data_IF_377362955297
#
_entry.id   IF_377362955297
#
_cell.length_a   1.000
_cell.length_b   1.000
_cell.length_c   1.000
_cell.angle_alpha   90.00
_cell.angle_beta   90.00
_cell.angle_gamma   90.00
#
_symmetry.space_group_name_H-M   'P 1'
#
loop_
_entity.id
_entity.type
_entity.pdbx_description
1 polymer ?
#
# COMPACT_ATOMS: atom_id res chain seq x y z
N UNK A 1 -5.07 -4.51 -25.77
CA UNK A 1 -5.56 -3.89 -24.53
C UNK A 1 -4.32 -3.25 -23.72
N UNK A 2 -4.00 -1.85 -23.61
CA UNK A 2 -3.29 -1.42 -23.09
C UNK A 2 -4.03 -0.58 -22.08
N UNK A 3 -3.76 -1.40 -20.69
CA UNK A 3 -4.32 -1.21 -19.84
C UNK A 3 -3.70 0.45 -18.97
N UNK A 4 -4.14 1.51 -18.92
CA UNK A 4 -4.39 2.73 -18.75
C UNK A 4 -3.59 2.47 -17.46
N UNK A 5 -2.68 2.75 -16.54
CA UNK A 5 -2.47 2.84 -15.49
C UNK A 5 -2.85 3.82 -14.61
N UNK A 6 -2.97 5.11 -15.30
CA UNK A 6 -3.41 6.26 -14.77
C UNK A 6 -4.68 6.66 -14.20
N UNK A 7 -5.82 5.07 -14.62
CA UNK A 7 -7.20 5.32 -14.30
C UNK A 7 -7.74 4.58 -13.40
N UNK A 8 -6.93 3.43 -12.60
CA UNK A 8 -6.95 2.54 -11.80
C UNK A 8 -7.53 3.12 -10.74
N UNK A 9 -8.91 2.53 -10.51
CA UNK A 9 -9.59 2.91 -9.08
C UNK A 9 -9.56 2.17 -8.02
N UNK A 10 -9.32 2.97 -7.16
CA UNK A 10 -8.53 2.88 -5.72
C UNK A 10 -9.18 1.51 -4.82
N UNK A 11 -10.08 1.84 -5.29
CA UNK A 11 -11.63 0.90 -4.62
C UNK A 11 -11.19 -0.61 -5.19
N UNK A 12 -11.11 -0.83 -6.84
CA UNK A 12 -10.55 -1.86 -7.08
C UNK A 12 -9.17 -2.53 -6.83
N UNK A 13 -8.07 -1.18 -6.67
CA UNK A 13 -6.78 -1.40 -6.16
C UNK A 13 -6.50 -2.56 -4.60
N UNK A 14 -7.56 -1.37 -3.60
CA UNK A 14 -7.91 -2.32 -1.92
C UNK A 14 -8.65 -3.73 -2.39
N UNK A 15 -9.79 -3.79 -3.20
CA UNK A 15 -10.34 -5.10 -3.51
C UNK A 15 -9.69 -6.15 -3.54
N UNK A 16 -9.00 -6.01 -4.81
CA UNK A 16 -7.64 -7.00 -5.27
C UNK A 16 -6.73 -7.29 -5.00
N UNK A 17 -6.08 -6.55 -3.79
CA UNK A 17 -4.91 -6.55 -2.81
C UNK A 17 -5.66 -7.20 -1.73
N UNK A 18 -6.03 -6.76 -0.80
CA UNK A 18 -6.88 -7.87 0.35
C UNK A 18 -7.31 -8.87 -0.06
N UNK A 19 -7.98 -8.99 -1.22
CA UNK A 19 -8.08 -10.89 -1.85
C UNK A 19 -7.16 -11.27 -2.28
N UNK A 20 -6.06 -11.06 -2.44
CA UNK A 20 -4.87 -11.67 -2.78
C UNK A 20 -3.82 -11.91 -1.48
N UNK A 21 -3.70 -10.77 -0.71
CA UNK A 21 -3.12 -10.34 0.77
C UNK A 21 -3.91 -11.84 1.88
N UNK A 22 -5.41 -12.20 1.34
CA UNK A 22 -5.91 -12.90 2.43
C UNK A 22 -5.88 -14.48 1.76
N UNK A 23 -5.52 -14.42 0.07
CA UNK A 23 -5.28 -15.45 -0.20
C UNK A 23 -3.86 -16.38 0.16
N UNK A 24 -2.65 -15.44 0.27
CA UNK A 24 -1.37 -15.71 1.04
C UNK A 24 -1.21 -16.11 1.94
N UNK A 25 -1.90 -14.99 3.32
CA UNK A 25 -2.01 -15.77 4.52
C UNK A 25 -3.06 -16.81 4.59
N UNK A 26 -4.07 -17.81 3.83
CA UNK A 26 -4.61 -18.67 4.11
C UNK A 26 -3.71 -19.84 3.37
N UNK A 27 -2.64 -19.58 2.62
CA UNK A 27 -1.53 -20.48 2.15
C UNK A 27 -0.34 -20.55 2.93
N UNK A 28 -0.21 -19.81 3.98
CA UNK A 28 0.35 -19.86 5.15
C UNK A 28 -0.18 -20.64 6.44
N UNK A 29 -0.61 -21.97 5.98
CA UNK A 29 -0.60 -22.68 7.34
C UNK A 29 0.58 -23.40 8.12
N UNK A 30 0.54 -22.72 9.63
CA UNK A 30 1.94 -23.81 9.76
C UNK A 30 1.81 -24.95 10.44
N UNK A 31 2.68 -26.35 9.81
CA UNK A 31 3.31 -27.08 10.18
C UNK A 31 4.55 -26.89 10.81
N UNK A 32 4.65 -27.63 11.73
CA UNK A 32 5.38 -27.70 12.81
C UNK A 32 7.11 -26.90 13.22
N UNK A 33 7.40 -26.57 14.21
CA UNK A 33 8.48 -26.06 14.53
C UNK A 33 9.96 -25.27 13.62
N UNK A 34 9.54 -23.78 13.68
CA UNK A 34 10.81 -23.17 13.60
C UNK A 34 11.10 -22.56 14.85
N UNK A 35 11.89 -23.35 16.06
CA UNK A 35 12.27 -22.12 17.16
C UNK A 35 12.90 -21.25 16.89
N UNK A 36 13.29 -20.42 17.35
CA UNK A 36 13.65 -18.74 17.30
C UNK A 36 14.17 -17.96 16.27
N UNK A 37 13.27 -16.91 16.32
CA UNK A 37 13.28 -15.32 15.33
C UNK A 37 12.35 -14.96 15.65
N UNK A 38 11.70 -15.04 16.55
CA UNK A 38 9.80 -14.15 16.49
C UNK A 38 10.03 -12.55 17.13
N UNK A 39 11.22 -11.84 16.92
CA UNK A 39 10.71 -10.25 16.89
C UNK A 39 11.27 -9.76 15.60
N UNK A 40 12.02 -10.08 14.65
CA UNK A 40 12.56 -9.40 13.53
C UNK A 40 11.71 -9.20 12.03
N UNK A 41 10.27 -10.55 11.97
CA UNK A 41 9.86 -10.82 11.10
C UNK A 41 8.20 -9.89 11.36
N UNK A 42 8.24 -9.37 12.59
CA UNK A 42 6.67 -8.85 12.73
C UNK A 42 7.22 -7.10 12.68
N UNK A 43 8.27 -6.80 12.80
CA UNK A 43 8.66 -5.69 13.16
C UNK A 43 8.77 -5.20 10.94
N UNK A 44 9.26 -5.78 10.46
CA UNK A 44 9.00 -5.73 9.01
C UNK A 44 7.47 -5.39 8.09
N UNK A 45 6.62 -6.42 8.46
CA UNK A 45 5.45 -6.43 8.53
C UNK A 45 4.77 -5.21 9.23
N UNK A 46 5.42 -4.73 10.24
CA UNK A 46 4.53 -3.63 11.02
C UNK A 46 4.77 -2.37 10.40
N UNK A 47 6.28 -2.20 9.87
CA UNK A 47 6.50 -1.03 9.46
C UNK A 47 6.04 -1.08 7.94
N UNK A 48 5.82 -1.86 7.04
CA UNK A 48 4.61 -1.67 6.25
C UNK A 48 3.66 -1.43 5.86
N UNK A 49 2.82 -1.90 7.20
CA UNK A 49 1.45 -1.71 7.83
C UNK A 49 1.88 0.13 8.15
N UNK A 50 2.53 0.63 8.46
CA UNK A 50 2.64 1.73 8.99
C UNK A 50 2.71 2.75 8.09
N UNK A 51 3.67 2.28 6.60
CA UNK A 51 4.13 3.01 5.58
C UNK A 51 2.57 3.18 4.44
N UNK A 52 1.67 2.06 4.52
CA UNK A 52 0.30 1.99 4.24
C UNK A 52 -0.45 3.06 4.58
N UNK A 53 -0.30 3.02 5.75
CA UNK A 53 -1.23 3.57 6.76
C UNK A 53 -0.88 5.37 6.32
N UNK A 54 0.28 5.84 6.38
CA UNK A 54 0.55 6.83 5.55
C UNK A 54 0.27 7.43 4.52
N UNK A 55 0.66 6.55 3.59
CA UNK A 55 0.14 6.91 2.14
C UNK A 55 -1.46 6.93 1.91
N UNK A 56 -2.12 6.13 3.35
CA UNK A 56 -4.09 6.13 2.79
C UNK A 56 -3.83 7.42 3.78
N UNK A 57 -3.28 8.32 4.47
CA UNK A 57 -3.58 9.37 4.71
C UNK A 57 -3.20 10.27 4.60
N UNK A 58 -2.66 10.77 3.46
CA UNK A 58 -2.16 11.50 2.34
C UNK A 58 -3.23 11.39 1.33
N UNK A 59 -3.79 10.48 0.74
CA UNK A 59 -4.56 10.05 -0.03
C UNK A 59 -6.25 10.94 0.53
N UNK A 60 -6.48 10.62 2.05
CA UNK A 60 -8.21 10.92 2.58
C UNK A 60 -7.89 12.42 2.50
N UNK A 61 -6.42 13.28 2.87
CA UNK A 61 -6.46 14.86 2.94
C UNK A 61 -6.24 15.48 1.39
N UNK A 62 -5.72 15.20 0.38
CA UNK A 62 -6.43 15.59 -0.68
C UNK A 62 -7.38 14.79 -1.26
N UNK A 63 -8.19 14.38 -0.68
CA UNK A 63 -9.35 14.34 -1.24
C UNK A 63 -10.30 14.75 0.03
N UNK A 64 -10.34 15.25 0.70
CA UNK A 64 -10.94 16.48 1.89
C UNK A 64 -10.42 17.33 1.02
N UNK A 65 -9.00 18.26 0.90
CA UNK A 65 -9.16 19.56 0.51
C UNK A 65 -10.11 19.37 -1.17
N UNK A 66 -9.83 18.48 -1.49
CA UNK A 66 -10.41 18.29 -2.72
C UNK A 66 -11.97 18.59 -2.97
N UNK A 67 -12.60 17.43 -1.57
CA UNK A 67 -14.30 17.97 -1.58
C UNK A 67 -14.53 19.51 -1.45
N UNK A 68 -13.62 20.17 0.12
CA UNK A 68 -14.00 21.11 0.14
C UNK A 68 -13.74 22.13 -1.01
N UNK A 69 -12.49 22.28 -1.87
CA UNK A 69 -12.73 22.94 -3.41
C UNK A 69 -14.09 23.01 -4.43
N UNK A 70 -14.55 22.25 -4.17
CA UNK A 70 -15.30 21.35 -5.04
C UNK A 70 -16.94 21.86 -4.15
N UNK A 71 -16.73 22.13 -3.14
CA UNK A 71 -17.97 22.85 -2.04
C UNK A 71 -18.29 24.50 -2.07
N UNK A 72 -17.09 24.99 -2.29
CA UNK A 72 -16.48 26.38 -2.43
C UNK A 72 -16.18 26.74 -1.12
N UNK A 73 -15.96 25.74 -0.09
CA UNK A 73 -15.39 25.67 1.10
C UNK A 73 -13.51 26.20 1.55
N UNK A 74 -13.13 26.53 0.53
CA UNK A 74 -11.84 26.82 -0.11
C UNK A 74 -11.43 27.10 -1.34
N UNK A 75 -10.80 28.15 -1.91
CA UNK A 75 -10.79 28.73 -3.30
C UNK A 75 -8.94 28.14 -3.43
N UNK A 76 -8.32 27.97 -2.64
CA UNK A 76 -6.96 27.22 -2.83
C UNK A 76 -6.44 26.09 -3.50
N UNK A 77 -6.73 26.09 -4.86
CA UNK A 77 -6.81 25.09 -5.77
C UNK A 77 -5.25 24.56 -5.89
N UNK A 78 -4.42 25.55 -5.23
CA UNK A 78 -2.73 24.68 -4.75
C UNK A 78 -2.34 24.06 -3.67
N UNK A 79 -3.46 24.21 -2.80
CA UNK A 79 -3.66 23.44 -1.04
C UNK A 79 -3.80 21.96 -1.67
N UNK A 80 -4.89 22.04 -2.82
CA UNK A 80 -5.22 20.42 -3.22
C UNK A 80 -4.77 19.90 -4.42
N UNK A 81 -3.70 20.63 -5.20
CA UNK A 81 -2.89 20.21 -6.36
C UNK A 81 -1.59 19.83 -5.45
N UNK A 82 -1.24 20.26 -4.34
CA UNK A 82 0.49 19.78 -3.82
C UNK A 82 -0.41 18.64 -2.87
N UNK A 83 -1.51 18.78 -2.18
CA UNK A 83 -1.83 17.38 -1.69
C UNK A 83 -2.09 16.20 -2.18
N UNK A 84 -2.62 16.35 -3.47
CA UNK A 84 -2.62 15.21 -4.28
C UNK A 84 -1.54 14.73 -5.12
N UNK A 85 -0.16 15.64 -5.25
CA UNK A 85 0.67 15.46 -5.98
C UNK A 85 1.45 14.85 -4.70
N UNK A 86 2.02 14.75 -3.51
CA UNK A 86 2.11 14.11 -2.58
C UNK A 86 1.56 13.07 -2.12
N UNK A 87 -0.10 12.92 -2.11
CA UNK A 87 -0.34 11.42 -2.09
C UNK A 87 0.02 10.60 -3.52
N UNK A 88 0.48 11.06 -4.09
CA UNK A 88 0.32 10.09 -5.56
C UNK A 88 2.14 9.97 -5.57
N UNK A 89 3.13 10.82 -5.26
CA UNK A 89 4.44 10.47 -5.17
C UNK A 89 3.94 9.00 -4.01
N UNK A 90 4.09 9.92 -2.72
CA UNK A 90 3.80 8.52 -1.44
C UNK A 90 3.44 7.41 -2.12
N UNK A 91 2.60 7.20 -2.68
CA UNK A 91 1.95 5.59 -3.30
C UNK A 91 2.64 5.06 -4.12
N UNK A 92 3.42 5.50 -4.98
CA UNK A 92 4.59 5.55 -5.99
C UNK A 92 5.58 4.78 -5.35
N UNK A 93 6.22 5.37 -4.10
CA UNK A 93 7.43 5.21 -3.56
C UNK A 93 6.88 4.13 -2.87
N UNK A 94 5.17 3.55 -2.40
CA UNK A 94 5.10 2.93 -1.62
C UNK A 94 4.88 1.31 -2.71
N UNK A 95 4.49 1.70 -3.74
CA UNK A 95 4.69 0.64 -4.78
C UNK A 95 5.91 -0.46 -5.02
N UNK A 96 6.40 0.79 -5.05
CA UNK A 96 7.91 0.03 -5.16
C UNK A 96 8.63 -0.41 -4.46
N UNK A 97 8.28 -0.52 -2.93
CA UNK A 97 8.41 -0.57 -1.95
C UNK A 97 8.17 -2.02 -1.65
N UNK A 98 6.59 -2.23 -1.54
CA UNK A 98 5.58 -3.65 -2.06
C UNK A 98 6.17 -4.23 -2.72
N UNK A 99 6.19 -3.92 -4.16
CA UNK A 99 7.42 -4.87 -5.31
C UNK A 99 8.50 -5.33 -4.97
N UNK A 100 9.40 -4.71 -4.06
CA UNK A 100 10.55 -5.20 -3.21
C UNK A 100 10.62 -6.33 -2.42
N UNK A 101 9.60 -5.87 -1.82
CA UNK A 101 9.08 -6.70 -0.40
C UNK A 101 8.73 -8.14 -0.75
N UNK A 102 7.38 -8.13 -1.98
CA UNK A 102 7.44 -9.52 -2.59
C UNK A 102 8.15 -10.23 -2.80
N UNK A 103 9.09 -9.58 -3.86
CA UNK A 103 9.85 -10.34 -4.55
C UNK A 103 11.25 -11.25 -3.64
N UNK A 104 11.56 -10.28 -2.27
CA UNK A 104 12.01 -10.49 -1.34
C UNK A 104 11.61 -11.64 -0.26
N UNK A 105 10.47 -11.62 -0.39
CA UNK A 105 9.87 -12.75 0.58
C UNK A 105 10.07 -13.94 -0.35
N UNK A 106 9.25 -14.31 -1.89
CA UNK A 106 9.94 -14.78 -3.11
C UNK A 106 10.73 -15.63 -3.04
N UNK A 107 11.87 -15.03 -2.80
CA UNK A 107 13.48 -15.23 -2.96
C UNK A 107 13.96 -16.55 -1.96
N UNK A 108 13.10 -15.77 -0.45
CA UNK A 108 13.28 -16.07 0.78
C UNK A 108 12.92 -17.99 0.56
N UNK A 109 11.57 -18.06 0.61
CA UNK A 109 11.06 -19.33 -0.08
C UNK A 109 11.20 -19.92 -0.81
N UNK A 110 12.42 -19.67 -1.91
CA UNK A 110 13.00 -20.27 -3.00
C UNK A 110 14.14 -20.88 -2.69
N UNK A 111 14.78 -20.18 -1.53
CA UNK A 111 16.35 -20.67 -1.66
C UNK A 111 15.91 -21.84 0.14
N UNK A 112 14.81 -22.05 -0.14
CA UNK A 112 14.33 -23.20 1.32
C UNK A 112 14.00 -24.43 0.57
N UNK A 113 14.36 -24.42 -0.72
CA UNK A 113 13.59 -26.43 -1.46
C UNK A 113 15.27 -26.71 -1.60
#
# INVERSE_FOLDING_TARGET
MKIDINNIDPRITEKIFSSEFERIMRSVKPQEEIKQGDEKEDGFLSSLKSAFETVRKAENEAREKSVNLILGKTEDIHDVMIAREKADTLFQLFLEIRNRAVQAFENIMRMQF
#
